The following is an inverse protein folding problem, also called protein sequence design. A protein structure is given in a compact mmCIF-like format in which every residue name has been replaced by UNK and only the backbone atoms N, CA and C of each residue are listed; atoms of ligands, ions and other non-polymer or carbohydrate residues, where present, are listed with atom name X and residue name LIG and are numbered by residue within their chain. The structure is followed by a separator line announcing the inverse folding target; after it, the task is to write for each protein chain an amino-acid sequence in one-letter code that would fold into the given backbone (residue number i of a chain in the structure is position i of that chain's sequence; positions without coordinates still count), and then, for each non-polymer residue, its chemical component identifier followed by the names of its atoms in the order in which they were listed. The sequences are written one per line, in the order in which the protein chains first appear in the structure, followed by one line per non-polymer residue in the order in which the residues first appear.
data_IF_276493159360
#
_entry.id   IF_276493159360
#
_cell.length_a   1.000
_cell.length_b   1.000
_cell.length_c   1.000
_cell.angle_alpha   90.00
_cell.angle_beta   90.00
_cell.angle_gamma   90.00
#
_symmetry.space_group_name_H-M   'P 1'
#
loop_
_entity.id
_entity.type
_entity.pdbx_description
1 polymer ?
#
# COMPACT_ATOMS: atom_id res chain seq x y z
N UNK A 1 48.97 -26.49 35.86
CA UNK A 1 48.89 -26.75 34.83
C UNK A 1 47.92 -26.28 33.67
N UNK A 2 47.81 -25.48 33.10
CA UNK A 2 48.71 -24.61 32.23
C UNK A 2 48.17 -23.25 31.21
N UNK A 3 48.57 -21.98 31.52
CA UNK A 3 48.07 -20.93 30.62
C UNK A 3 47.90 -21.55 29.53
N UNK A 4 46.80 -20.40 29.04
CA UNK A 4 46.67 -20.08 27.47
C UNK A 4 46.28 -18.80 27.28
N UNK A 5 46.97 -17.53 26.90
CA UNK A 5 46.74 -16.30 26.93
C UNK A 5 46.14 -15.90 25.84
N UNK A 6 45.36 -14.66 25.58
CA UNK A 6 45.35 -13.55 24.94
C UNK A 6 45.60 -13.73 23.33
N UNK A 7 44.97 -12.89 22.16
CA UNK A 7 45.39 -11.94 21.38
C UNK A 7 44.05 -11.12 20.98
N UNK A 8 44.14 -9.58 21.78
CA UNK A 8 43.30 -8.59 21.47
C UNK A 8 44.43 -7.82 20.24
N UNK A 9 44.10 -7.73 18.93
CA UNK A 9 44.52 -7.21 18.11
C UNK A 9 43.92 -5.75 17.87
N UNK A 10 44.94 -4.39 18.65
CA UNK A 10 44.84 -3.07 18.25
C UNK A 10 44.99 -2.84 16.57
N UNK A 11 43.72 -2.24 16.66
CA UNK A 11 44.00 -1.63 14.76
C UNK A 11 43.77 0.15 14.42
N UNK A 12 45.06 0.71 14.50
CA UNK A 12 45.04 1.99 14.83
C UNK A 12 44.86 2.88 13.61
N UNK A 13 43.81 3.94 14.04
CA UNK A 13 43.13 5.24 13.07
C UNK A 13 45.00 5.74 12.21
N UNK A 14 44.10 5.79 11.06
CA UNK A 14 45.15 6.24 10.30
C UNK A 14 44.42 7.13 8.73
N UNK A 15 44.80 8.65 9.59
CA UNK A 15 43.74 9.73 8.49
C UNK A 15 45.24 9.82 7.44
N UNK A 16 44.59 9.45 6.21
CA UNK A 16 45.75 10.40 4.81
C UNK A 16 44.72 11.41 4.37
N UNK A 17 45.54 12.36 3.79
CA UNK A 17 44.89 13.50 3.18
C UNK A 17 44.27 13.12 2.32
N UNK A 18 43.29 14.39 1.62
CA UNK A 18 42.88 14.79 0.37
C UNK A 18 44.10 15.47 -0.34
N UNK A 19 44.08 15.29 -1.72
CA UNK A 19 45.00 16.28 -2.76
C UNK A 19 43.43 16.66 -3.38
N UNK A 20 43.44 18.43 -3.35
CA UNK A 20 42.45 19.12 -4.36
C UNK A 20 43.21 18.79 -5.49
N UNK A 21 42.23 19.39 -6.26
CA UNK A 21 42.44 19.87 -8.09
C UNK A 21 41.33 19.46 -8.94
N UNK A 22 40.73 20.10 -9.91
CA UNK A 22 40.26 19.94 -10.83
C UNK A 22 38.98 19.68 -10.94
N UNK A 23 37.96 20.74 -11.07
CA UNK A 23 36.99 21.28 -12.25
C UNK A 23 36.49 20.42 -13.39
N UNK A 24 35.30 21.06 -13.33
CA UNK A 24 33.78 20.55 -14.17
C UNK A 24 33.71 20.80 -15.47
N UNK A 25 33.87 19.38 -16.16
CA UNK A 25 33.73 19.14 -17.41
C UNK A 25 32.30 18.54 -17.59
N UNK A 26 31.52 19.12 -18.38
CA UNK A 26 29.79 18.33 -18.63
C UNK A 26 30.47 17.64 -19.79
N UNK A 27 30.37 16.04 -19.70
CA UNK A 27 30.37 15.05 -21.12
C UNK A 27 29.42 14.14 -20.42
N UNK A 28 27.78 12.72 -20.86
CA UNK A 28 27.62 12.42 -20.86
C UNK A 28 27.98 11.09 -21.19
N UNK A 29 27.03 10.31 -21.11
CA UNK A 29 27.33 8.81 -21.77
C UNK A 29 27.33 7.90 -20.41
N UNK A 30 26.39 7.00 -20.65
CA UNK A 30 26.34 5.33 -20.28
C UNK A 30 25.57 5.60 -18.93
N UNK A 31 24.56 4.80 -19.42
CA UNK A 31 23.34 3.54 -17.86
C UNK A 31 24.24 2.13 -17.93
N UNK A 32 24.56 2.31 -16.88
CA UNK A 32 25.52 1.09 -16.45
C UNK A 32 24.43 0.76 -15.24
N UNK A 33 24.09 -0.12 -15.78
CA UNK A 33 22.82 -0.87 -14.42
C UNK A 33 24.18 -0.95 -12.96
N UNK A 34 23.61 0.22 -12.36
CA UNK A 34 24.33 -0.39 -10.88
C UNK A 34 23.19 -1.29 -9.98
N UNK A 35 24.02 -1.63 -9.35
CA UNK A 35 23.46 -3.64 -8.26
C UNK A 35 23.19 -2.31 -7.47
N UNK A 36 22.29 -1.77 -7.04
CA UNK A 36 22.39 -0.16 -5.93
C UNK A 36 21.56 -1.23 -4.26
N UNK A 37 22.15 -1.57 -3.43
CA UNK A 37 21.93 -1.57 -1.78
C UNK A 37 21.04 -0.95 -1.71
N UNK A 38 20.30 -1.65 -1.70
CA UNK A 38 18.66 -0.67 -1.77
C UNK A 38 18.28 -0.63 -0.89
N UNK A 39 18.81 0.64 0.51
CA UNK A 39 18.75 1.46 1.90
C UNK A 39 17.15 2.00 1.57
N UNK A 40 16.22 1.20 1.65
CA UNK A 40 15.03 1.85 1.58
C UNK A 40 14.49 1.65 2.94
N UNK A 41 14.29 2.64 3.58
CA UNK A 41 13.35 2.80 4.60
C UNK A 41 12.21 2.77 4.04
N UNK A 42 11.14 2.03 3.85
CA UNK A 42 9.68 1.96 3.55
C UNK A 42 9.28 0.75 4.38
N UNK A 43 8.99 0.07 3.40
CA UNK A 43 8.54 -1.45 4.02
C UNK A 43 8.79 -2.25 4.33
N UNK A 44 7.43 -3.06 5.58
CA UNK A 44 7.73 -4.11 6.73
C UNK A 44 7.94 -5.38 5.50
N UNK A 45 8.88 -6.36 6.09
CA UNK A 45 9.07 -7.48 5.39
C UNK A 45 9.37 -8.56 6.16
N UNK A 46 9.54 -9.88 5.47
CA UNK A 46 9.86 -11.16 6.65
C UNK A 46 11.25 -11.68 5.57
N UNK A 47 11.82 -13.10 6.58
CA UNK A 47 12.82 -13.90 5.82
C UNK A 47 11.57 -14.70 4.86
N UNK A 48 13.00 -15.19 3.78
CA UNK A 48 12.58 -16.50 3.16
C UNK A 48 12.17 -17.83 4.10
N UNK A 49 11.39 -18.69 3.73
CA UNK A 49 10.41 -20.13 4.67
C UNK A 49 9.03 -19.13 5.76
N UNK A 50 9.06 -18.20 5.69
CA UNK A 50 7.66 -17.50 6.08
C UNK A 50 6.89 -17.97 5.80
N UNK A 51 5.73 -18.61 6.60
CA UNK A 51 4.48 -19.86 5.80
C UNK A 51 3.57 -18.21 5.79
N UNK A 52 2.71 -18.36 4.73
CA UNK A 52 1.14 -17.59 4.60
C UNK A 52 0.31 -18.53 4.54
N UNK A 53 -0.94 -18.12 4.84
CA UNK A 53 -1.88 -18.61 5.38
C UNK A 53 -2.92 -18.44 3.10
N UNK A 54 -2.52 -19.66 2.46
CA UNK A 54 -3.64 -19.30 1.33
C UNK A 54 -4.65 -20.03 1.21
N UNK A 55 -5.45 -20.10 -0.06
CA UNK A 55 -6.63 -21.03 -0.06
C UNK A 55 -6.70 -22.34 0.31
N UNK A 56 -5.18 -22.80 -0.42
CA UNK A 56 -4.96 -24.44 -0.57
C UNK A 56 -4.42 -24.98 0.75
N UNK A 57 -3.70 -24.02 1.35
CA UNK A 57 -2.83 -24.09 2.75
C UNK A 57 -1.67 -23.38 2.93
N UNK A 58 -0.86 -23.70 3.62
CA UNK A 58 0.37 -23.17 3.89
C UNK A 58 1.65 -23.08 2.99
N UNK A 59 1.65 -21.81 2.67
CA UNK A 59 2.68 -21.51 1.42
C UNK A 59 4.05 -20.64 1.92
N UNK A 60 5.02 -21.15 1.68
CA UNK A 60 5.95 -20.04 2.04
C UNK A 60 6.39 -18.53 1.35
N UNK A 61 6.60 -17.85 1.79
CA UNK A 61 6.16 -16.42 1.33
C UNK A 61 7.10 -16.28 0.29
N UNK A 62 8.32 -16.85 -0.49
CA UNK A 62 9.07 -16.41 -1.31
C UNK A 62 8.31 -17.51 -2.86
N UNK A 63 7.63 -18.23 -2.47
CA UNK A 63 7.10 -19.15 -3.38
C UNK A 63 5.41 -18.43 -4.21
N UNK A 64 5.19 -17.71 -3.37
CA UNK A 64 4.03 -17.12 -3.86
C UNK A 64 4.21 -16.53 -4.87
N UNK A 65 2.89 -16.17 -6.20
CA UNK A 65 2.81 -15.69 -6.92
C UNK A 65 1.53 -14.85 -7.10
N UNK A 66 2.04 -13.73 -8.12
CA UNK A 66 0.68 -12.64 -8.46
C UNK A 66 -0.77 -13.63 -8.86
N UNK A 67 -1.54 -13.33 -8.21
CA UNK A 67 -2.58 -14.22 -8.49
C UNK A 67 -3.20 -15.39 -7.45
N UNK A 68 -2.21 -15.42 -6.29
CA UNK A 68 -2.51 -16.37 -5.55
C UNK A 68 -3.52 -15.87 -4.37
N UNK A 69 -4.28 -16.32 -3.71
CA UNK A 69 -5.32 -16.01 -2.45
C UNK A 69 -5.00 -16.09 -1.57
N UNK A 70 -4.14 -15.24 -1.07
CA UNK A 70 -4.09 -15.24 0.48
C UNK A 70 -5.35 -14.51 2.12
N UNK A 71 -4.98 -15.34 3.25
CA UNK A 71 -6.47 -14.97 3.83
C UNK A 71 -5.68 -13.75 4.52
N UNK A 72 -6.95 -12.56 4.12
CA UNK A 72 -6.42 -11.35 4.75
C UNK A 72 -8.06 -10.86 5.83
N UNK A 73 -7.68 -9.76 6.62
CA UNK A 73 -9.20 -8.94 7.23
C UNK A 73 -9.47 -7.82 6.70
N UNK A 74 -10.38 -7.28 6.84
CA UNK A 74 -10.06 -5.99 6.82
C UNK A 74 -10.55 -5.24 8.61
N UNK A 75 -9.68 -4.45 8.64
CA UNK A 75 -9.50 -4.06 10.28
C UNK A 75 -10.64 -3.11 10.23
N UNK A 76 -11.29 -2.50 9.50
CA UNK A 76 -13.09 -1.61 9.52
C UNK A 76 -13.91 -2.12 9.61
N UNK A 77 -14.54 -3.49 9.21
CA UNK A 77 -14.62 -4.37 9.60
C UNK A 77 -15.34 -5.81 10.62
N UNK A 78 -13.76 -5.90 10.57
CA UNK A 78 -13.22 -7.30 11.36
C UNK A 78 -13.78 -8.37 10.27
N UNK A 79 -14.26 -8.21 8.50
CA UNK A 79 -14.69 -9.42 7.93
C UNK A 79 -13.03 -10.06 7.54
N UNK A 80 -13.27 -11.37 8.10
CA UNK A 80 -12.04 -12.44 7.23
C UNK A 80 -12.67 -12.89 5.57
N UNK A 81 -11.41 -12.17 4.94
CA UNK A 81 -11.41 -12.82 3.58
C UNK A 81 -10.58 -13.33 2.46
N UNK A 82 -10.54 -14.15 1.92
CA UNK A 82 -9.26 -14.39 0.76
C UNK A 82 -8.94 -13.14 0.32
N UNK A 83 -7.82 -12.85 -0.55
CA UNK A 83 -7.59 -11.52 -1.17
C UNK A 83 -6.53 -11.91 -1.59
N UNK A 84 -6.34 -11.53 -3.43
CA UNK A 84 -5.43 -11.56 -4.33
C UNK A 84 -3.96 -11.31 -4.04
N UNK A 85 -3.12 -11.42 -4.36
CA UNK A 85 -2.16 -11.04 -4.54
C UNK A 85 -1.57 -10.27 -5.54
N UNK A 86 -1.37 -9.00 -5.58
CA UNK A 86 -1.66 -8.59 -6.50
C UNK A 86 0.64 -8.34 -7.35
N UNK A 87 1.25 -8.78 -6.28
CA UNK A 87 2.55 -8.26 -6.61
C UNK A 87 3.65 -8.90 -5.50
N UNK A 88 4.19 -10.04 -5.67
CA UNK A 88 4.95 -10.56 -4.56
C UNK A 88 6.58 -9.59 -4.69
N UNK A 89 6.70 -9.38 -3.37
CA UNK A 89 8.17 -7.99 -3.32
C UNK A 89 9.25 -8.83 -2.85
N UNK A 90 10.52 -8.86 -3.38
CA UNK A 90 11.28 -9.31 -3.21
C UNK A 90 12.61 -8.45 -3.40
N UNK A 91 13.46 -8.01 -2.01
CA UNK A 91 14.37 -6.71 -1.54
C UNK A 91 15.54 -7.51 -0.96
N UNK A 92 16.78 -7.18 -1.31
CA UNK A 92 17.49 -6.63 -0.62
C UNK A 92 17.78 -5.77 0.49
N UNK A 93 17.99 -6.23 2.03
CA UNK A 93 17.43 -5.34 2.93
C UNK A 93 18.88 -5.23 4.08
N UNK A 94 19.19 -3.93 4.46
CA UNK A 94 20.35 -4.07 5.38
C UNK A 94 19.78 -3.29 6.08
N UNK A 95 19.30 -4.13 7.15
CA UNK A 95 18.92 -2.85 8.47
C UNK A 95 18.78 -3.75 9.88
N UNK A 96 17.65 -3.47 11.03
CA UNK A 96 17.45 -4.19 11.92
C UNK A 96 16.05 -4.72 11.47
N UNK A 97 16.42 -6.36 12.53
CA UNK A 97 15.46 -7.54 11.99
C UNK A 97 15.15 -7.71 13.21
N UNK A 98 13.75 -8.60 13.59
CA UNK A 98 13.20 -8.71 14.64
C UNK A 98 12.75 -9.97 14.80
N UNK A 99 13.36 -10.90 15.38
CA UNK A 99 12.60 -12.49 15.65
C UNK A 99 12.00 -12.46 16.79
N UNK A 100 10.46 -12.73 16.59
CA UNK A 100 9.29 -12.26 17.30
C UNK A 100 9.14 -13.58 17.59
N UNK A 101 8.84 -14.52 19.10
CA UNK A 101 8.72 -16.12 19.56
C UNK A 101 7.48 -15.54 20.38
N UNK A 102 6.78 -16.28 19.80
CA UNK A 102 5.44 -16.36 19.90
C UNK A 102 4.69 -18.41 20.39
N UNK A 103 4.29 -18.76 21.51
CA UNK A 103 4.00 -19.64 21.92
C UNK A 103 5.45 -20.89 21.40
N UNK A 104 5.71 -21.75 20.28
CA UNK A 104 6.70 -22.36 19.92
C UNK A 104 7.45 -21.84 18.49
N UNK A 105 6.96 -21.08 18.03
CA UNK A 105 7.24 -20.53 17.05
C UNK A 105 7.88 -19.43 17.00
N UNK A 106 8.99 -19.15 15.46
CA UNK A 106 9.49 -18.09 15.24
C UNK A 106 9.04 -17.22 14.60
N UNK A 107 9.06 -15.77 14.51
CA UNK A 107 8.89 -15.21 13.29
C UNK A 107 9.71 -14.00 13.23
N UNK A 108 10.28 -13.78 12.24
CA UNK A 108 11.62 -13.29 11.62
C UNK A 108 10.98 -11.80 10.74
N UNK A 109 10.92 -10.54 11.30
CA UNK A 109 10.49 -9.36 10.44
C UNK A 109 11.26 -8.73 10.67
N UNK A 110 11.68 -7.11 9.56
CA UNK A 110 12.12 -6.29 9.48
C UNK A 110 11.83 -5.65 10.94
N UNK A 111 12.26 -4.71 11.67
CA UNK A 111 12.07 -3.81 12.94
C UNK A 111 10.60 -2.93 12.20
N UNK A 112 10.46 -2.46 11.20
CA UNK A 112 9.10 -1.60 10.87
C UNK A 112 8.56 -2.32 10.52
N UNK A 113 8.23 -3.74 10.46
CA UNK A 113 7.46 -4.29 9.84
C UNK A 113 5.86 -4.51 10.69
N UNK A 114 4.53 -3.78 10.79
CA UNK A 114 3.39 -3.92 11.71
C UNK A 114 2.74 -4.86 12.08
N UNK A 115 2.76 -5.43 13.16
CA UNK A 115 1.84 -6.68 13.60
C UNK A 115 0.68 -5.94 14.21
N UNK A 116 -0.62 -6.76 14.28
CA UNK A 116 -1.48 -6.02 15.04
C UNK A 116 -1.73 -6.70 16.56
N UNK A 117 -1.53 -5.53 17.41
CA UNK A 117 -1.38 -5.72 18.77
C UNK A 117 -2.74 -5.72 19.72
N UNK A 118 -3.45 -6.48 20.50
CA UNK A 118 -4.76 -6.34 20.91
C UNK A 118 -4.40 -5.72 22.32
N UNK A 119 -3.83 -6.37 22.67
CA UNK A 119 -3.25 -5.62 24.28
C UNK A 119 -1.98 -5.93 24.76
N UNK A 120 -1.16 -4.96 26.00
CA UNK A 120 -0.21 -4.82 26.19
C UNK A 120 0.74 -3.87 27.13
N UNK A 121 1.79 -3.99 27.57
CA UNK A 121 1.92 -2.73 28.33
C UNK A 121 2.52 -1.17 28.08
N UNK A 122 1.54 -0.33 28.06
CA UNK A 122 2.11 1.29 27.54
C UNK A 122 1.47 1.10 26.44
N UNK A 123 0.46 0.06 25.79
CA UNK A 123 0.30 0.30 24.44
C UNK A 123 -0.05 1.53 23.67
N UNK A 124 -0.77 1.81 24.16
CA UNK A 124 -0.97 3.07 24.05
C UNK A 124 0.00 4.25 24.06
N UNK A 125 0.66 3.99 24.58
CA UNK A 125 1.90 4.98 24.95
C UNK A 125 3.21 5.02 23.69
N UNK A 126 3.22 3.86 22.95
CA UNK A 126 4.30 3.43 21.79
C UNK A 126 4.23 4.02 20.61
N UNK A 127 5.08 4.41 19.73
CA UNK A 127 4.65 4.86 18.16
C UNK A 127 3.93 4.41 17.50
N UNK A 128 3.23 5.63 17.20
CA UNK A 128 1.63 5.14 16.25
C UNK A 128 2.72 4.92 14.86
N UNK A 129 2.12 4.16 14.15
CA UNK A 129 2.52 4.20 12.33
C UNK A 129 1.55 5.21 12.12
N UNK A 130 2.13 6.20 11.97
CA UNK A 130 1.24 7.28 11.57
C UNK A 130 0.47 7.38 10.20
N UNK A 131 0.47 6.28 9.25
CA UNK A 131 -0.30 5.90 7.81
C UNK A 131 -0.45 4.89 8.33
N UNK A 132 -0.80 4.13 8.81
CA UNK A 132 -2.27 3.14 9.15
C UNK A 132 -3.22 3.56 9.37
N UNK A 133 -4.44 3.76 9.12
CA UNK A 133 -5.97 3.85 9.52
C UNK A 133 -6.01 3.32 10.94
N UNK A 134 -6.59 4.29 11.89
CA UNK A 134 -7.41 4.18 13.04
C UNK A 134 -8.16 3.51 12.91
N UNK A 135 -8.25 2.01 13.18
CA UNK A 135 -9.44 1.40 13.10
C UNK A 135 -10.74 1.93 13.66
N UNK A 136 -11.53 2.27 13.02
CA UNK A 136 -13.23 2.65 14.11
C UNK A 136 -13.48 2.21 15.27
N UNK A 137 -13.80 2.17 16.27
CA UNK A 137 -14.54 1.71 17.43
C UNK A 137 -14.88 0.50 17.28
N UNK A 138 -15.92 0.61 16.32
CA UNK A 138 -16.80 -0.69 16.10
C UNK A 138 -16.22 -1.59 15.75
N UNK A 139 -14.78 -1.54 14.94
CA UNK A 139 -13.93 -2.46 14.02
C UNK A 139 -13.00 -3.11 15.12
N UNK A 140 -12.45 -3.99 14.56
CA UNK A 140 -11.23 -4.61 15.41
C UNK A 140 -10.46 -4.11 16.31
N UNK A 141 -10.65 -4.37 17.84
CA UNK A 141 -10.19 -3.65 18.70
C UNK A 141 -8.39 -4.11 18.76
N UNK A 142 -7.68 -3.13 19.03
CA UNK A 142 -5.87 -2.98 18.96
C UNK A 142 -5.37 -1.79 18.06
N UNK A 143 -4.07 -2.03 17.89
CA UNK A 143 -3.20 -0.97 17.47
C UNK A 143 -2.07 -1.73 16.13
N UNK A 144 -1.66 -1.50 15.43
CA UNK A 144 -0.87 -1.61 14.57
C UNK A 144 0.88 -1.36 15.43
N UNK A 145 1.63 -1.93 15.68
CA UNK A 145 2.90 -1.95 16.47
C UNK A 145 3.96 -2.32 15.49
N UNK A 146 4.90 -1.52 15.22
CA UNK A 146 6.03 -2.29 14.40
C UNK A 146 6.76 -3.17 15.33
N UNK A 147 7.53 -3.80 14.70
CA UNK A 147 8.22 -5.32 14.94
C UNK A 147 9.24 -4.66 16.46
N UNK A 148 10.07 -3.72 16.23
CA UNK A 148 10.90 -2.74 17.00
C UNK A 148 10.43 -2.32 17.79
N UNK A 149 8.73 -1.93 18.54
CA UNK A 149 8.08 -1.58 19.27
C UNK A 149 7.41 -2.52 19.93
N UNK A 150 7.03 -3.91 19.59
CA UNK A 150 6.59 -5.26 20.14
C UNK A 150 7.58 -5.24 21.62
N UNK A 151 6.81 -5.61 22.53
CA UNK A 151 7.35 -5.98 24.16
C UNK A 151 7.30 -7.60 24.22
N UNK A 152 7.68 -7.88 25.12
CA UNK A 152 7.35 -9.43 25.11
C UNK A 152 6.14 -9.32 26.47
N UNK A 153 5.25 -10.24 26.14
CA UNK A 153 4.01 -10.00 27.07
C UNK A 153 2.48 -9.48 26.09
N UNK A 154 3.27 -8.73 24.74
CA UNK A 154 2.05 -8.25 24.04
C UNK A 154 1.28 -9.34 23.32
N UNK A 155 -0.24 -8.99 23.04
CA UNK A 155 -0.84 -10.69 22.80
C UNK A 155 -1.47 -9.76 20.89
N UNK A 156 -1.04 -10.82 20.45
CA UNK A 156 -1.48 -10.59 18.72
C UNK A 156 -2.61 -11.31 18.70
N UNK A 157 -2.97 -10.34 16.93
CA UNK A 157 -4.24 -11.11 17.08
C UNK A 157 -4.04 -12.31 15.94
N UNK A 158 -4.97 -13.48 16.06
CA UNK A 158 -5.09 -14.44 15.32
C UNK A 158 -6.18 -14.26 14.12
N UNK A 159 -5.80 -15.22 12.96
CA UNK A 159 -6.90 -14.94 12.13
C UNK A 159 -8.37 -16.38 12.88
N UNK A 160 -7.85 -16.71 13.87
CA UNK A 160 -9.29 -17.34 14.87
C UNK A 160 -10.61 -16.74 15.47
N UNK A 161 -9.56 -15.21 15.49
CA UNK A 161 -10.37 -14.68 16.82
C UNK A 161 -9.17 -14.38 17.83
N UNK A 162 -8.57 -15.33 18.10
CA UNK A 162 -8.07 -15.65 19.84
C UNK A 162 -6.74 -14.90 19.24
N UNK A 163 -5.88 -15.10 20.27
CA UNK A 163 -4.81 -14.27 20.44
C UNK A 163 -3.54 -14.74 20.87
N UNK A 164 -2.42 -14.59 20.74
CA UNK A 164 -1.35 -15.60 20.90
C UNK A 164 -0.15 -14.59 21.62
N UNK A 165 0.34 -14.79 22.81
CA UNK A 165 1.35 -13.77 23.88
C UNK A 165 2.56 -13.81 22.82
N UNK A 166 3.03 -12.70 22.96
CA UNK A 166 4.88 -12.58 22.53
C UNK A 166 5.30 -13.24 24.01
N UNK A 167 6.49 -14.19 23.86
CA UNK A 167 7.08 -14.88 24.92
C UNK A 167 8.55 -14.50 25.02
N UNK A 168 9.21 -13.93 24.08
CA UNK A 168 10.50 -13.72 23.71
C UNK A 168 10.71 -12.56 22.09
N UNK A 169 11.84 -11.51 22.43
CA UNK A 169 12.09 -10.51 20.96
C UNK A 169 13.31 -10.90 21.25
N UNK A 170 13.89 -11.11 19.97
CA UNK A 170 15.35 -10.78 19.60
C UNK A 170 15.50 -9.56 18.83
N UNK A 171 16.52 -8.55 19.07
CA UNK A 171 16.71 -7.62 17.82
C UNK A 171 18.34 -7.96 17.14
N UNK A 172 18.15 -8.06 15.73
CA UNK A 172 19.84 -7.57 15.49
C UNK A 172 19.73 -7.33 13.85
N UNK A 173 21.53 -7.15 13.47
CA UNK A 173 20.91 -6.26 12.16
C UNK A 173 21.98 -7.65 11.58
N UNK A 174 21.01 -7.11 10.31
CA UNK A 174 21.50 -8.45 8.98
C UNK A 174 21.53 -7.76 7.77
N UNK A 175 21.74 -8.46 7.23
CA UNK A 175 21.91 -8.50 5.04
C UNK A 175 21.60 -9.52 4.62
N UNK A 176 19.95 -9.52 4.18
CA UNK A 176 19.65 -10.75 3.90
C UNK A 176 18.61 -10.40 2.23
N UNK A 177 18.00 -11.32 1.55
CA UNK A 177 16.98 -11.03 1.10
C UNK A 177 15.52 -10.81 1.89
N UNK A 178 14.65 -9.93 1.44
CA UNK A 178 13.12 -10.27 2.61
C UNK A 178 12.32 -10.24 1.39
N UNK A 179 11.18 -10.54 1.98
CA UNK A 179 10.05 -10.80 1.55
C UNK A 179 8.74 -10.31 1.79
N UNK A 180 7.90 -9.52 0.91
CA UNK A 180 6.64 -9.21 1.61
C UNK A 180 5.26 -9.37 0.35
N UNK A 181 4.20 -9.14 0.71
CA UNK A 181 3.13 -9.30 -0.55
C UNK A 181 2.07 -7.85 -1.01
N UNK A 182 1.78 -7.59 -2.26
CA UNK A 182 1.16 -7.04 -2.22
C UNK A 182 -0.12 -7.38 -2.21
N UNK A 183 -0.92 -7.15 -1.21
CA UNK A 183 -2.04 -8.04 -1.48
C UNK A 183 -3.52 -6.63 -1.24
N UNK A 184 -4.46 -7.38 -2.36
CA UNK A 184 -5.35 -6.08 -3.10
C UNK A 184 -6.42 -5.85 -1.79
N UNK A 185 -7.45 -4.83 -1.75
CA UNK A 185 -8.14 -4.00 -0.92
C UNK A 185 -7.98 -3.47 0.34
N UNK A 186 -7.74 -4.80 1.06
CA UNK A 186 -7.46 -4.91 2.76
C UNK A 186 -6.09 -4.49 3.21
N UNK A 187 -4.78 -5.02 2.24
CA UNK A 187 -3.67 -4.21 2.02
C UNK A 187 -3.39 -5.18 3.94
N UNK A 188 -3.67 -6.24 4.61
CA UNK A 188 -3.25 -7.10 5.55
C UNK A 188 -3.39 -8.46 4.79
N UNK A 189 -2.31 -9.50 5.76
CA UNK A 189 -2.51 -10.65 5.79
C UNK A 189 -2.20 -11.57 6.68
N UNK A 190 -2.00 -13.10 6.73
CA UNK A 190 -1.66 -13.65 8.18
C UNK A 190 -0.10 -14.51 7.73
N UNK A 191 0.70 -14.23 8.43
CA UNK A 191 2.16 -15.05 8.84
C UNK A 191 2.14 -16.35 10.10
N UNK A 192 2.91 -17.24 9.78
CA UNK A 192 3.14 -18.26 10.47
C UNK A 192 2.14 -19.39 10.69
N UNK A 193 2.18 -20.57 11.29
CA UNK A 193 1.40 -21.67 11.78
C UNK A 193 0.17 -21.11 12.14
N UNK A 194 0.67 -19.83 13.09
CA UNK A 194 -0.65 -19.87 14.32
C UNK A 194 -0.92 -18.43 13.43
N UNK A 195 -1.21 -18.51 12.25
CA UNK A 195 -1.14 -16.93 11.51
C UNK A 195 -2.08 -15.91 12.20
N UNK A 196 -0.46 -15.29 12.75
CA UNK A 196 -0.69 -13.68 13.49
C UNK A 196 -0.67 -12.81 12.27
N UNK A 197 -1.68 -11.74 12.33
CA UNK A 197 -2.07 -10.91 11.50
C UNK A 197 -1.41 -10.17 11.44
N UNK A 198 -0.73 -9.64 10.04
CA UNK A 198 0.26 -8.37 10.08
C UNK A 198 -0.02 -7.58 8.43
N UNK A 199 0.30 -6.49 8.49
CA UNK A 199 -0.05 -5.46 7.89
C UNK A 199 1.40 -5.27 6.86
N UNK A 200 0.75 -5.22 5.05
CA UNK A 200 1.28 -4.86 3.82
C UNK A 200 2.01 -3.72 3.70
N UNK A 201 2.97 -3.45 4.61
CA UNK A 201 3.20 -1.44 4.77
C UNK A 201 3.95 -0.79 3.39
N UNK A 202 3.55 -0.71 3.02
CA UNK A 202 4.43 0.33 2.21
C UNK A 202 3.77 2.55 1.99
N UNK A 203 5.06 2.43 2.44
CA UNK A 203 5.05 3.71 2.76
C UNK A 203 5.29 5.05 1.27
N UNK A 204 5.87 4.13 0.25
CA UNK A 204 5.82 4.86 -0.71
C UNK A 204 4.45 4.61 -1.82
N UNK A 205 3.62 4.13 -1.31
CA UNK A 205 1.73 3.59 -1.43
C UNK A 205 1.28 4.88 -0.55
N UNK A 206 1.51 6.27 -0.54
CA UNK A 206 1.18 7.17 0.30
C UNK A 206 -0.29 6.75 0.22
N UNK A 207 -1.02 5.97 1.20
CA UNK A 207 -2.66 6.08 1.70
C UNK A 207 -3.13 5.95 -0.25
N UNK A 208 -3.30 5.06 -1.46
CA UNK A 208 -4.51 5.06 -1.94
C UNK A 208 -5.58 4.65 -1.35
N UNK A 209 -6.11 6.04 -1.23
CA UNK A 209 -8.12 6.09 -0.37
C UNK A 209 -8.57 4.57 -0.77
N UNK A 210 -8.96 4.47 0.89
CA UNK A 210 -9.61 3.22 0.11
C UNK A 210 -11.07 2.99 -0.98
N UNK A 211 -11.14 1.77 -1.39
CA UNK A 211 -11.89 1.78 -2.46
C UNK A 211 -13.07 2.92 -2.72
N UNK A 212 -13.69 2.53 -1.13
CA UNK A 212 -15.20 3.53 -1.05
C UNK A 212 -14.88 5.00 -1.44
N UNK A 213 -13.74 5.86 -1.47
CA UNK A 213 -13.06 6.96 -1.79
C UNK A 213 -12.63 7.19 -3.13
N UNK A 214 -12.75 5.26 -3.70
CA UNK A 214 -12.71 5.59 -5.18
C UNK A 214 -13.49 5.31 -6.28
N UNK A 215 -14.87 4.94 -5.35
CA UNK A 215 -15.87 5.45 -6.58
C UNK A 215 -16.25 6.73 -7.14
N UNK A 216 -15.92 7.85 -6.91
CA UNK A 216 -16.23 9.03 -6.51
C UNK A 216 -15.86 9.49 -8.18
N UNK A 217 -14.62 8.63 -8.82
CA UNK A 217 -13.70 8.45 -10.30
C UNK A 217 -14.39 7.42 -11.00
N UNK A 218 -14.94 6.59 -10.28
CA UNK A 218 -15.23 5.32 -11.18
C UNK A 218 -16.10 5.14 -12.12
N UNK A 219 -16.91 4.43 -13.27
CA UNK A 219 -17.74 4.81 -14.09
C UNK A 219 -17.46 6.01 -15.16
N UNK A 220 -16.18 6.72 -15.70
CA UNK A 220 -16.04 7.55 -16.11
C UNK A 220 -16.13 7.00 -17.72
N UNK A 221 -15.60 5.95 -18.12
CA UNK A 221 -15.57 5.15 -19.34
C UNK A 221 -17.08 5.09 -19.60
N UNK A 222 -17.79 4.17 -19.10
CA UNK A 222 -19.50 4.22 -19.15
C UNK A 222 -20.02 4.80 -19.25
N UNK A 223 -20.02 6.63 -18.42
CA UNK A 223 -20.62 7.67 -18.50
C UNK A 223 -20.35 8.13 -19.97
N UNK A 224 -19.04 7.83 -20.45
CA UNK A 224 -18.80 8.99 -21.80
C UNK A 224 -19.45 7.92 -22.80
N UNK A 225 -19.74 6.24 -22.37
CA UNK A 225 -20.07 6.07 -23.84
C UNK A 225 -21.68 6.23 -24.07
N UNK A 226 -22.58 6.00 -22.64
CA UNK A 226 -23.86 6.47 -22.33
C UNK A 226 -24.30 7.59 -23.25
N UNK A 227 -23.47 8.89 -22.69
CA UNK A 227 -23.68 10.33 -23.76
C UNK A 227 -23.20 10.25 -25.11
N UNK A 228 -23.11 9.32 -26.08
CA UNK A 228 -23.06 8.97 -27.32
C UNK A 228 -24.28 8.95 -27.48
N UNK A 229 -25.33 8.51 -27.08
CA UNK A 229 -26.81 8.21 -27.08
C UNK A 229 -27.87 8.91 -27.18
N UNK A 230 -27.24 9.99 -25.38
CA UNK A 230 -27.98 11.00 -25.23
C UNK A 230 -28.91 11.73 -26.04
N UNK A 231 -30.04 11.88 -26.11
CA UNK A 231 -30.50 12.98 -26.91
C UNK A 231 -30.74 14.11 -26.40
N UNK A 232 -30.21 14.37 -25.36
CA UNK A 232 -30.17 16.03 -24.67
C UNK A 232 -28.62 16.52 -25.02
N UNK A 233 -28.29 15.87 -25.64
CA UNK A 233 -26.56 16.28 -25.89
C UNK A 233 -26.30 16.79 -27.31
N UNK A 234 -25.38 18.05 -27.81
CA UNK A 234 -25.76 18.45 -28.79
C UNK A 234 -25.08 17.48 -30.12
N UNK A 235 -25.42 17.76 -30.93
CA UNK A 235 -25.34 16.53 -31.75
C UNK A 235 -23.77 16.34 -32.65
N UNK A 236 -22.72 17.46 -32.38
CA UNK A 236 -21.59 17.52 -32.62
C UNK A 236 -21.00 16.61 -31.53
N UNK A 237 -21.57 16.93 -30.08
CA UNK A 237 -20.61 16.45 -28.96
C UNK A 237 -20.81 14.91 -28.97
N UNK A 238 -22.36 14.34 -29.39
CA UNK A 238 -22.29 12.70 -29.42
C UNK A 238 -21.27 12.13 -30.84
N UNK A 239 -21.36 13.50 -31.82
CA UNK A 239 -20.90 12.51 -33.18
C UNK A 239 -19.19 12.48 -32.51
N UNK A 240 -18.35 13.20 -32.34
CA UNK A 240 -17.50 13.19 -31.38
C UNK A 240 -17.44 12.14 -30.85
N UNK A 241 -17.95 11.70 -29.50
CA UNK A 241 -18.11 10.70 -28.49
C UNK A 241 -18.10 9.47 -29.20
N UNK A 242 -18.79 9.45 -30.47
CA UNK A 242 -19.31 7.98 -31.08
C UNK A 242 -17.84 8.26 -31.69
N UNK A 243 -17.00 9.29 -32.91
CA UNK A 243 -15.98 9.00 -33.20
C UNK A 243 -15.21 8.35 -32.60
N UNK A 244 -14.89 8.78 -30.75
CA UNK A 244 -13.87 8.30 -30.10
C UNK A 244 -13.82 6.83 -29.56
N UNK A 245 -14.94 6.46 -29.56
CA UNK A 245 -15.61 5.13 -29.38
C UNK A 245 -14.95 4.12 -30.70
N UNK A 246 -15.13 4.81 -31.98
CA UNK A 246 -14.81 4.04 -33.43
C UNK A 246 -13.49 3.78 -33.27
N UNK A 247 -12.61 4.99 -32.21
CA UNK A 247 -11.15 5.01 -32.73
C UNK A 247 -10.56 4.15 -31.65
N UNK A 248 -11.39 4.10 -30.34
CA UNK A 248 -10.66 3.05 -28.95
C UNK A 248 -10.80 1.39 -29.53
N UNK A 249 -11.97 1.29 -30.42
CA UNK A 249 -12.65 0.00 -30.61
C UNK A 249 -11.74 -0.53 -31.79
N UNK A 250 -11.51 0.46 -33.11
CA UNK A 250 -10.84 0.33 -34.15
C UNK A 250 -10.17 1.35 -34.87
N UNK A 251 -9.01 1.02 -35.36
CA UNK A 251 -8.59 1.76 -35.66
C UNK A 251 -6.54 1.83 -34.90
N UNK A 252 -5.93 3.26 -34.92
CA UNK A 252 -4.65 3.87 -34.51
C UNK A 252 -4.54 3.88 -33.08
N UNK A 253 -6.12 3.79 -32.25
CA UNK A 253 -6.06 4.44 -31.01
C UNK A 253 -6.82 2.94 -30.29
N UNK A 254 -7.06 1.72 -30.85
CA UNK A 254 -7.02 0.54 -30.36
C UNK A 254 -7.06 0.22 -29.07
N UNK A 255 -7.84 0.13 -27.73
CA UNK A 255 -7.18 -0.39 -26.47
C UNK A 255 -6.67 0.94 -25.84
N UNK A 256 -6.88 1.83 -26.13
CA UNK A 256 -6.90 3.42 -25.54
C UNK A 256 -8.10 4.38 -24.89
N UNK A 257 -8.11 4.56 -23.92
CA UNK A 257 -9.41 5.27 -23.12
C UNK A 257 -10.09 6.29 -23.88
N UNK A 258 -11.59 6.42 -24.01
CA UNK A 258 -12.04 7.52 -24.50
C UNK A 258 -11.57 8.63 -23.68
N UNK A 259 -11.83 9.75 -24.71
CA UNK A 259 -11.36 11.33 -24.24
C UNK A 259 -12.64 11.86 -24.06
N UNK A 260 -12.26 12.83 -23.06
CA UNK A 260 -13.58 13.91 -23.08
C UNK A 260 -13.77 14.90 -24.70
N UNK A 261 -14.38 15.46 -24.78
CA UNK A 261 -14.75 16.45 -26.21
C UNK A 261 -13.56 17.65 -25.96
N UNK A 262 -12.64 18.37 -26.81
CA UNK A 262 -12.23 19.48 -26.58
C UNK A 262 -12.63 20.61 -25.36
N UNK A 263 -12.18 21.34 -24.64
CA UNK A 263 -13.41 22.55 -23.87
C UNK A 263 -13.78 21.88 -22.87
N UNK A 264 -14.59 20.65 -22.45
CA UNK A 264 -15.42 19.92 -22.26
C UNK A 264 -14.90 19.06 -20.87
N UNK A 265 -15.41 19.27 -19.70
CA UNK A 265 -15.73 17.94 -18.51
C UNK A 265 -16.52 17.33 -17.91
N UNK A 266 -16.56 16.27 -17.58
CA UNK A 266 -17.61 15.56 -16.57
C UNK A 266 -17.34 16.04 -15.52
N UNK A 267 -18.84 16.82 -15.11
CA UNK A 267 -19.37 17.26 -13.70
C UNK A 267 -20.26 16.24 -12.81
N UNK A 268 -20.23 16.23 -11.70
CA UNK A 268 -21.27 15.49 -10.82
C UNK A 268 -22.53 16.84 -10.83
N UNK A 269 -23.47 16.29 -10.70
CA UNK A 269 -24.23 17.09 -10.28
C UNK A 269 -24.45 17.84 -8.65
N UNK A 270 -24.85 18.84 -8.51
CA UNK A 270 -25.03 19.51 -7.50
C UNK A 270 -25.43 18.63 -5.95
N UNK A 271 -24.41 18.64 -4.72
CA UNK A 271 -25.09 18.09 -3.91
C UNK A 271 -24.70 16.22 -4.00
N UNK A 272 -24.14 15.87 -5.28
CA UNK A 272 -23.76 14.61 -5.32
C UNK A 272 -22.55 13.95 -5.89
N UNK A 273 -21.50 15.24 -5.71
CA UNK A 273 -20.36 15.42 -6.03
C UNK A 273 -19.60 14.11 -5.58
N UNK A 274 -18.43 13.58 -6.42
CA UNK A 274 -17.29 12.59 -5.96
C UNK A 274 -17.02 12.65 -4.88
N UNK A 275 -16.59 14.15 -4.06
CA UNK A 275 -16.13 13.66 -2.68
C UNK A 275 -16.94 13.64 -1.15
N UNK A 276 -18.54 13.12 -2.16
CA UNK A 276 -19.69 12.19 -1.32
C UNK A 276 -19.67 10.96 -1.58
N UNK A 277 -18.84 10.49 -2.23
CA UNK A 277 -18.90 8.74 -2.77
C UNK A 277 -19.44 8.72 -4.10
N UNK A 278 -20.06 9.72 -4.74
CA UNK A 278 -20.75 9.40 -6.08
C UNK A 278 -20.05 9.32 -7.09
N UNK A 279 -20.62 7.73 -7.76
CA UNK A 279 -19.59 7.76 -8.94
C UNK A 279 -20.52 8.03 -10.33
N UNK A 280 -19.50 8.37 -11.38
CA UNK A 280 -20.24 9.25 -12.64
C UNK A 280 -21.39 8.16 -12.99
N UNK A 281 -21.31 6.84 -12.35
CA UNK A 281 -22.81 6.11 -13.19
C UNK A 281 -24.15 6.31 -11.98
N UNK A 282 -23.51 6.22 -10.93
CA UNK A 282 -24.89 6.45 -9.63
C UNK A 282 -25.01 7.26 -9.19
N UNK A 283 -24.67 8.94 -9.84
CA UNK A 283 -24.76 10.17 -10.20
C UNK A 283 -24.54 10.68 -11.85
N UNK A 284 -25.52 10.60 -12.24
CA UNK A 284 -25.25 10.67 -13.35
C UNK A 284 -24.44 12.00 -14.18
N UNK A 285 -23.34 11.85 -14.54
CA UNK A 285 -22.22 13.31 -14.21
C UNK A 285 -23.07 13.45 -15.92
N UNK A 286 -22.98 15.04 -15.78
CA UNK A 286 -23.10 15.93 -17.33
C UNK A 286 -21.90 16.34 -17.89
N UNK A 287 -21.64 16.43 -19.02
CA UNK A 287 -20.76 17.44 -19.73
C UNK A 287 -21.26 19.20 -19.27
N UNK A 288 -20.18 20.06 -18.77
CA UNK A 288 -19.93 20.94 -18.64
C UNK A 288 -18.67 21.61 -19.48
N UNK A 289 -18.76 22.96 -19.78
CA UNK A 289 -17.50 23.56 -20.36
C UNK A 289 -16.56 23.21 -18.82
N UNK A 290 -15.11 23.42 -19.24
CA UNK A 290 -14.28 23.91 -18.34
C UNK A 290 -14.08 25.06 -17.76
N UNK A 291 -14.50 26.12 -18.28
CA UNK A 291 -14.46 27.11 -17.48
C UNK A 291 -15.53 27.17 -16.56
N UNK A 292 -16.65 27.33 -17.17
CA UNK A 292 -17.61 27.05 -16.40
C UNK A 292 -17.72 26.28 -15.00
N UNK A 293 -16.87 25.08 -15.07
CA UNK A 293 -16.90 24.58 -14.54
C UNK A 293 -15.91 24.49 -13.43
N UNK A 294 -14.55 24.93 -13.70
CA UNK A 294 -13.88 25.89 -12.73
C UNK A 294 -14.02 26.56 -11.68
N UNK A 295 -15.20 28.13 -12.28
CA UNK A 295 -15.85 28.85 -11.28
C UNK A 295 -16.39 28.58 -11.09
N UNK A 296 -17.40 27.18 -10.95
CA UNK A 296 -17.98 26.60 -10.10
C UNK A 296 -17.29 26.00 -8.53
N UNK A 297 -16.18 25.26 -8.95
CA UNK A 297 -15.58 24.98 -8.00
C UNK A 297 -14.47 25.80 -6.82
N UNK A 298 -14.65 27.55 -7.45
CA UNK A 298 -13.83 28.22 -6.85
C UNK A 298 -15.23 28.78 -5.75
N UNK A 299 -16.54 28.48 -6.02
CA UNK A 299 -17.10 29.03 -5.68
C UNK A 299 -17.92 28.06 -4.27
N UNK A 300 -17.55 26.57 -4.71
CA UNK A 300 -18.37 25.47 -3.95
C UNK A 300 -17.23 24.55 -3.05
N UNK A 301 -15.84 25.37 -3.03
CA UNK A 301 -14.67 24.49 -2.59
C UNK A 301 -14.55 22.97 -3.14
N UNK A 302 -14.77 22.69 -4.30
CA UNK A 302 -14.61 21.58 -4.93
C UNK A 302 -16.29 20.72 -4.77
N UNK A 303 -17.31 21.16 -4.49
CA UNK A 303 -18.04 20.74 -3.80
C UNK A 303 -18.62 20.24 -2.42
N UNK A 304 -17.61 20.57 -1.55
CA UNK A 304 -17.50 20.29 0.01
C UNK A 304 -18.87 21.11 0.63
N UNK A 305 -18.61 22.48 0.31
CA UNK A 305 -19.83 23.19 0.47
C UNK A 305 -21.07 22.94 0.42
N UNK A 306 -21.78 21.90 -0.52
CA UNK A 306 -23.07 21.55 -1.31
C UNK A 306 -23.91 20.91 -0.20
N UNK A 307 -25.24 21.30 -0.10
CA UNK A 307 -25.35 19.98 1.19
C UNK A 307 -25.76 18.77 0.27
N UNK A 308 -26.23 17.28 1.05
CA UNK A 308 -26.46 16.29 0.07
C UNK A 308 -28.11 16.73 -0.11
N UNK A 309 -28.14 16.37 -1.56
CA UNK A 309 -29.76 16.72 -2.22
C UNK A 309 -30.12 15.32 -2.22
N UNK A 310 -31.50 14.88 -1.69
CA UNK A 310 -32.33 13.56 -1.50
C UNK A 310 -32.61 12.93 -2.99
#
# INVERSE_FOLDING_TARGET
IGQLLAKIGKFKKVVKKAPSGARNTRRGVGESKSEGICRIEGQGCFIEGTLVETAEGFVEIQTIEAGDEVWSINPETGEWGLQEVLTPLTRSWVGDMVTVTAAEEEIEATGNHPFWVLSGDALASRPEVHELAKVHEDGVQGRWVEARHLRVGDWLLLRSGAAIKVRALEARVAALPVYNLDVAHWHTYTVSQHRVLVHNYDPKKGTKKSPSDSQGRAGRQQRLREMADDPKLGRAVRGWIKQEINATTKGNRKGKKIRVPPGMQLAHPRGREAAKGFSHVKAPSKLQDVDLHKLQHKHDNMGRNNALNE
#
